data_IF_511689753976
#
_entry.id   IF_511689753976
#
_cell.length_a   1.000
_cell.length_b   1.000
_cell.length_c   1.000
_cell.angle_alpha   90.00
_cell.angle_beta   90.00
_cell.angle_gamma   90.00
#
_symmetry.space_group_name_H-M   'P 1'
#
loop_
_entity.id
_entity.type
_entity.pdbx_description
1 polymer ?
#
# COMPACT_ATOMS: atom_id res chain seq x y z
N UNK A 1 -18.54 9.04 -6.75
CA UNK A 1 -17.51 8.65 -7.74
C UNK A 1 -17.15 7.28 -6.79
N UNK A 2 -17.10 6.00 -7.30
CA UNK A 2 -17.33 4.90 -6.69
C UNK A 2 -15.86 4.22 -6.90
N UNK A 3 -14.74 3.55 -5.94
CA UNK A 3 -13.92 3.16 -6.45
C UNK A 3 -13.94 1.61 -6.46
N UNK A 4 -13.19 1.42 -7.13
CA UNK A 4 -12.88 -0.19 -7.14
C UNK A 4 -12.35 -1.47 -5.90
N UNK A 5 -12.67 -1.79 -5.50
CA UNK A 5 -11.66 -2.60 -4.74
C UNK A 5 -11.62 -3.80 -4.28
N UNK A 6 -10.99 -4.72 -4.38
CA UNK A 6 -10.92 -6.15 -3.93
C UNK A 6 -9.75 -6.62 -2.77
N UNK A 7 -10.40 -7.02 -1.54
CA UNK A 7 -10.11 -6.97 -0.57
C UNK A 7 -9.97 -8.65 0.22
N UNK A 8 -8.44 -9.35 0.48
CA UNK A 8 -8.63 -10.82 1.01
C UNK A 8 -8.42 -9.85 2.68
N UNK A 9 -8.73 -9.02 3.12
CA UNK A 9 -7.57 -8.40 4.06
C UNK A 9 -9.19 -9.20 5.59
N UNK A 10 -8.31 -10.16 6.60
CA UNK A 10 -9.01 -10.67 7.67
C UNK A 10 -10.01 -9.36 8.64
N UNK A 11 -11.16 -9.80 9.07
CA UNK A 11 -11.54 -8.72 9.98
C UNK A 11 -10.76 -8.71 11.10
N UNK A 12 -9.95 -9.38 11.43
CA UNK A 12 -9.01 -9.01 13.09
C UNK A 12 -7.72 -8.98 12.78
N UNK A 13 -7.02 -7.82 13.86
CA UNK A 13 -5.85 -8.04 13.56
C UNK A 13 -5.00 -8.84 13.14
N UNK A 14 -3.46 -8.51 12.66
CA UNK A 14 -2.60 -10.07 12.47
C UNK A 14 -2.14 -10.73 13.52
N UNK A 15 -2.33 -12.10 14.14
CA UNK A 15 -1.86 -12.74 15.16
C UNK A 15 -1.71 -14.61 14.62
N UNK A 16 -1.41 -14.95 15.49
CA UNK A 16 -0.80 -16.55 15.55
C UNK A 16 -1.76 -17.44 14.77
N UNK A 17 -3.15 -17.35 14.70
CA UNK A 17 -4.37 -17.82 14.20
C UNK A 17 -4.58 -17.72 12.80
N UNK A 18 -4.41 -16.00 12.58
CA UNK A 18 -4.70 -15.97 11.01
C UNK A 18 -3.44 -15.67 10.60
N UNK A 19 -2.49 -15.66 10.79
CA UNK A 19 -0.97 -15.40 9.98
C UNK A 19 -1.47 -15.33 8.52
N UNK A 20 -1.53 -17.16 8.57
CA UNK A 20 -1.65 -17.35 7.00
C UNK A 20 -2.43 -16.81 5.66
N UNK A 21 -3.40 -15.94 6.38
CA UNK A 21 -4.45 -15.16 5.62
C UNK A 21 -3.63 -13.76 5.26
N UNK A 22 -3.04 -13.54 6.36
CA UNK A 22 -2.25 -12.11 6.02
C UNK A 22 -0.75 -11.88 5.34
N UNK A 23 -0.32 -13.44 5.01
CA UNK A 23 0.29 -13.82 3.73
C UNK A 23 0.19 -14.22 2.66
N UNK A 24 -1.20 -13.67 2.06
CA UNK A 24 -1.46 -13.59 0.72
C UNK A 24 -1.06 -12.12 -0.12
N UNK A 25 -0.25 -12.39 -1.55
CA UNK A 25 0.27 -11.60 -2.03
C UNK A 25 -0.39 -9.74 -2.33
N UNK A 26 -1.65 -10.06 -2.31
CA UNK A 26 -2.40 -9.09 -2.43
C UNK A 26 -3.71 -8.68 -1.16
N UNK A 27 -3.17 -8.38 -0.31
CA UNK A 27 -4.22 -8.46 0.66
C UNK A 27 -5.61 -7.11 0.47
N UNK A 28 -5.25 -5.98 -0.18
CA UNK A 28 -6.49 -5.24 -0.78
C UNK A 28 -5.49 -4.03 -1.43
N UNK A 29 -6.49 -4.16 -2.33
CA UNK A 29 -6.11 -2.88 -3.67
C UNK A 29 -7.43 -2.93 -4.02
N UNK A 30 -7.09 -1.38 -4.57
CA UNK A 30 -7.79 -0.64 -5.31
C UNK A 30 -7.84 0.18 -6.60
N UNK A 31 -8.57 0.94 -6.82
CA UNK A 31 -8.23 1.68 -8.41
C UNK A 31 -9.37 2.61 -8.14
N UNK A 32 -9.60 3.92 -8.50
CA UNK A 32 -10.59 5.22 -8.97
C UNK A 32 -11.20 5.00 -10.39
N UNK A 33 -12.24 5.38 -10.45
CA UNK A 33 -12.74 5.47 -11.43
C UNK A 33 -12.48 4.92 -13.13
N UNK A 34 -11.59 5.98 -12.90
CA UNK A 34 -10.74 6.56 -14.00
C UNK A 34 -9.20 5.75 -14.13
N UNK A 35 -8.83 5.00 -12.90
CA UNK A 35 -7.55 4.74 -13.00
C UNK A 35 -7.04 5.62 -12.70
N UNK A 36 -6.33 6.45 -12.43
CA UNK A 36 -5.35 7.45 -12.62
C UNK A 36 -4.83 7.36 -11.08
N UNK A 37 -5.50 6.53 -10.29
CA UNK A 37 -5.03 6.61 -8.70
C UNK A 37 -5.37 5.07 -8.21
N UNK A 38 -4.55 4.63 -7.60
CA UNK A 38 -4.08 3.08 -7.24
C UNK A 38 -3.74 2.66 -6.19
N UNK A 39 -3.90 1.82 -5.24
CA UNK A 39 -3.23 1.52 -4.41
C UNK A 39 -3.58 -0.26 -4.10
N UNK A 40 -2.18 -0.33 -3.43
CA UNK A 40 -2.06 -2.13 -3.20
C UNK A 40 -1.58 -1.99 -1.45
N UNK A 41 -1.86 -3.14 -0.81
CA UNK A 41 -1.78 -3.27 0.51
C UNK A 41 -1.07 -5.25 0.96
N UNK A 42 0.40 -4.99 1.36
CA UNK A 42 0.48 -6.32 1.52
C UNK A 42 1.03 -6.20 3.26
N UNK A 43 1.06 -7.32 3.96
CA UNK A 43 1.69 -7.59 5.00
C UNK A 43 2.74 -8.03 4.86
N UNK A 44 4.01 -7.49 5.45
CA UNK A 44 5.33 -7.80 5.60
C UNK A 44 5.52 -8.85 6.95
N UNK A 45 5.94 -9.41 7.01
CA UNK A 45 6.42 -10.25 8.36
C UNK A 45 7.37 -9.87 8.83
N UNK A 46 8.80 -9.51 7.83
CA UNK A 46 9.79 -9.15 8.30
C UNK A 46 9.71 -8.20 9.10
N UNK A 47 8.56 -7.18 9.25
CA UNK A 47 8.69 -5.84 9.50
C UNK A 47 7.66 -5.75 10.67
N UNK A 48 6.27 -6.76 10.69
CA UNK A 48 5.21 -6.70 10.79
C UNK A 48 4.82 -5.72 11.11
N UNK A 49 4.41 -5.50 9.60
CA UNK A 49 3.69 -4.34 9.33
C UNK A 49 2.39 -4.29 7.98
N UNK A 50 1.88 -3.35 8.11
CA UNK A 50 1.29 -3.15 6.78
C UNK A 50 1.79 -2.34 5.61
N UNK A 51 2.40 -2.85 4.85
CA UNK A 51 2.83 -1.84 3.84
C UNK A 51 1.67 -1.27 2.73
N UNK A 52 1.49 0.02 2.77
CA UNK A 52 0.10 0.07 2.04
C UNK A 52 1.32 1.26 0.38
N UNK A 53 1.10 0.67 -0.43
CA UNK A 53 1.67 1.31 -1.68
C UNK A 53 0.50 2.15 -2.53
N UNK A 54 0.30 3.49 -2.49
CA UNK A 54 0.12 4.53 -3.11
C UNK A 54 0.86 5.22 -4.68
N UNK A 55 -0.22 5.14 -5.61
CA UNK A 55 0.27 5.30 -7.41
C UNK A 55 -0.62 6.27 -7.66
N UNK A 56 -0.17 7.32 -8.71
CA UNK A 56 -0.92 7.40 -9.61
C UNK A 56 0.02 7.21 -11.08
N UNK A 57 -1.12 7.58 -11.54
CA UNK A 57 -0.61 7.04 -12.80
C UNK A 57 -1.18 7.94 -14.16
N UNK A 58 -0.26 8.07 -15.01
CA UNK A 58 0.05 8.70 -16.40
C UNK A 58 -1.49 8.33 -16.97
N UNK A 59 -2.29 9.00 -17.41
CA UNK A 59 -3.13 8.74 -17.95
C UNK A 59 -3.20 8.77 -19.69
N UNK A 60 -2.01 9.04 -19.90
CA UNK A 60 -2.01 9.13 -21.52
C UNK A 60 -0.89 7.93 -21.69
N UNK A 61 0.24 7.71 -20.82
CA UNK A 61 1.43 7.26 -21.49
C UNK A 61 1.18 5.65 -20.56
N UNK A 62 1.11 5.25 -19.52
CA UNK A 62 0.40 4.39 -18.48
C UNK A 62 1.12 4.08 -17.62
N UNK A 63 2.42 4.99 -16.77
CA UNK A 63 3.84 5.29 -16.44
C UNK A 63 2.97 5.16 -14.88
N UNK A 64 4.13 4.58 -13.88
CA UNK A 64 3.90 5.24 -12.36
C UNK A 64 4.34 6.73 -12.29
N UNK A 65 3.78 7.82 -12.62
CA UNK A 65 3.78 9.17 -12.16
C UNK A 65 4.33 9.61 -10.43
N UNK A 66 3.62 9.04 -9.15
CA UNK A 66 3.63 9.26 -8.40
C UNK A 66 3.67 7.84 -7.48
N UNK A 67 4.54 7.67 -6.65
CA UNK A 67 4.48 6.69 -5.70
C UNK A 67 4.83 7.01 -4.26
N UNK A 68 4.15 6.46 -3.54
CA UNK A 68 4.27 6.60 -2.09
C UNK A 68 4.39 5.39 -1.03
N UNK A 69 5.08 4.79 0.07
CA UNK A 69 4.67 3.83 0.30
C UNK A 69 4.39 4.03 1.61
N UNK A 70 3.81 3.60 2.42
CA UNK A 70 3.14 3.95 4.13
C UNK A 70 3.30 2.18 5.01
N UNK A 71 4.12 2.51 5.73
CA UNK A 71 4.22 1.13 6.80
C UNK A 71 3.44 1.44 7.87
N UNK A 72 2.41 0.73 8.18
CA UNK A 72 1.44 0.73 9.43
C UNK A 72 1.16 -0.36 10.19
N UNK A 73 1.29 0.23 10.95
CA UNK A 73 1.12 -1.29 12.63
C UNK A 73 0.06 -1.56 12.64
N UNK A 74 -1.08 -1.11 12.71
CA UNK A 74 -2.62 -2.28 12.78
C UNK A 74 -3.34 -1.74 11.51
N UNK A 75 -4.51 -2.96 11.39
CA UNK A 75 -5.63 -2.97 10.43
C UNK A 75 -6.17 -1.76 10.30
N UNK A 76 -6.52 -1.04 11.46
CA UNK A 76 -7.45 0.50 11.84
C UNK A 76 -6.59 0.93 11.05
N UNK A 77 -5.32 1.42 11.35
CA UNK A 77 -4.81 2.39 10.64
C UNK A 77 -4.69 2.51 8.82
N UNK A 78 -4.05 1.12 8.41
CA UNK A 78 -4.35 0.54 7.16
C UNK A 78 -5.69 0.64 6.69
N UNK A 79 -6.93 0.68 6.79
CA UNK A 79 -8.13 0.89 6.48
C UNK A 79 -8.09 2.52 6.28
N UNK A 80 -8.07 3.55 7.80
CA UNK A 80 -8.19 4.91 7.49
C UNK A 80 -7.12 5.58 6.33
N UNK A 81 -5.88 5.24 5.93
CA UNK A 81 -4.65 5.71 5.14
C UNK A 81 -5.69 5.12 3.52
N UNK A 82 -6.30 4.05 3.60
CA UNK A 82 -6.98 3.81 2.20
C UNK A 82 -8.01 4.66 2.09
N UNK A 83 -9.10 4.85 3.62
CA UNK A 83 -9.67 6.07 3.23
C UNK A 83 -9.59 7.34 2.65
N UNK A 84 -8.76 7.53 3.53
CA UNK A 84 -7.95 9.11 3.09
C UNK A 84 -7.39 9.16 1.98
N UNK A 85 -7.07 8.27 1.06
CA UNK A 85 -6.69 8.27 -0.37
C UNK A 85 -7.57 8.36 -0.86
N UNK A 86 -8.43 7.63 -0.65
CA UNK A 86 -10.09 7.84 -1.55
C UNK A 86 -10.43 8.90 -1.71
N UNK A 87 -10.35 10.00 -0.77
CA UNK A 87 -10.85 11.34 -0.26
C UNK A 87 -10.21 12.46 -1.25
N UNK A 88 -8.73 11.46 -0.87
CA UNK A 88 -7.76 13.27 -1.12
C UNK A 88 -5.98 12.80 -2.14
N UNK A 89 -6.54 11.79 -2.57
CA UNK A 89 -5.52 11.30 -3.67
C UNK A 89 -3.97 12.00 -3.28
N UNK A 90 -4.03 13.47 -4.28
CA UNK A 90 -2.96 14.04 -4.86
C UNK A 90 -2.58 14.41 -3.55
N UNK A 91 -2.94 14.67 -2.33
CA UNK A 91 -2.62 15.55 -1.09
C UNK A 91 -2.20 13.89 -0.32
N UNK A 92 -2.29 13.20 -0.39
CA UNK A 92 -1.41 12.12 0.40
C UNK A 92 -0.41 11.74 -0.14
N UNK A 93 -0.34 11.76 -1.99
CA UNK A 93 0.93 11.63 -2.82
C UNK A 93 1.57 12.73 -2.26
N UNK A 94 1.33 13.85 -1.71
CA UNK A 94 2.53 15.04 -2.52
C UNK A 94 2.75 15.35 -0.96
N UNK A 95 2.34 14.67 0.62
CA UNK A 95 2.41 15.42 2.11
C UNK A 95 4.10 14.63 2.20
N UNK A 96 4.48 15.90 2.75
CA UNK A 96 5.77 15.11 2.90
C UNK A 96 6.37 14.65 4.62
N UNK A 97 5.39 14.74 5.60
CA UNK A 97 5.28 13.84 6.41
C UNK A 97 5.79 12.61 6.34
N UNK A 98 7.32 12.39 6.85
CA UNK A 98 8.01 11.10 7.03
C UNK A 98 7.41 10.08 7.76
N UNK A 99 6.79 9.43 6.49
CA UNK A 99 6.74 7.82 6.99
C UNK A 99 7.65 6.91 6.25
N UNK A 100 8.85 6.82 6.34
CA UNK A 100 10.11 5.80 6.90
C UNK A 100 10.64 5.39 5.49
N UNK A 101 11.72 5.79 5.04
CA UNK A 101 12.17 5.28 4.11
C UNK A 101 11.96 3.82 3.44
N UNK A 102 12.53 4.10 2.05
CA UNK A 102 12.70 2.59 1.48
C UNK A 102 13.54 1.98 1.66
N UNK A 103 13.12 0.51 1.79
CA UNK A 103 13.86 -0.27 1.82
C UNK A 103 14.77 -0.44 0.40
N UNK A 104 15.34 0.19 0.26
CA UNK A 104 16.76 0.02 -0.66
C UNK A 104 16.64 -1.62 -0.64
N UNK A 105 16.55 -2.70 -1.41
CA UNK A 105 16.78 -4.06 -1.70
C UNK A 105 18.55 -3.76 -1.50
N UNK A 106 19.39 -3.30 -1.07
CA UNK A 106 20.60 -3.50 -1.07
C UNK A 106 21.28 -4.91 -1.90
N UNK A 107 21.09 -5.25 -3.47
CA UNK A 107 21.80 -5.84 -3.84
C UNK A 107 23.36 -6.26 -3.04
N UNK A 108 23.47 -7.46 -2.36
CA UNK A 108 24.75 -8.01 -2.44
C UNK A 108 25.27 -8.22 -3.32
N UNK A 109 26.25 -7.29 -3.85
CA UNK A 109 27.31 -7.39 -5.04
C UNK A 109 28.56 -7.97 -4.13
N UNK A 110 28.87 -9.35 -4.34
CA UNK A 110 30.00 -10.12 -4.25
C UNK A 110 30.42 -9.98 -5.13
N UNK A 111 31.10 -9.02 -4.39
CA UNK A 111 32.65 -8.71 -4.92
C UNK A 111 33.34 -9.81 -4.85
N UNK A 112 34.08 -10.64 -6.30
CA UNK A 112 35.06 -11.94 -6.33
C UNK A 112 35.90 -10.86 -6.39
#
# INVERSE_FOLDING_TARGET
MTWTIQSALPNQEPNLKNMNAYLQNNLIHGSSPDAEFIFDAIYSIDLERFVLTLMQVDNEMGFIEKEKRLVLKTRAELLQAIESYQKHPLAMLLDKREHFEPYRGEGIVMSR
#
